data_IF_066420400713
#
_entry.id   IF_066420400713
#
_cell.length_a   1.000
_cell.length_b   1.000
_cell.length_c   1.000
_cell.angle_alpha   90.00
_cell.angle_beta   90.00
_cell.angle_gamma   90.00
#
_symmetry.space_group_name_H-M   'P 1'
#
loop_
_entity.id
_entity.type
_entity.pdbx_description
1 polymer ?
#
# COMPACT_ATOMS: atom_id res chain seq x y z
N UNK A 1 16.81 5.04 -6.90
CA UNK A 1 16.67 5.79 -5.62
C UNK A 1 17.12 5.02 -4.26
N UNK A 2 17.95 5.47 -3.54
CA UNK A 2 18.57 4.92 -2.18
C UNK A 2 17.42 5.45 -0.98
N UNK A 3 17.03 4.83 0.27
CA UNK A 3 16.46 5.31 0.92
C UNK A 3 17.84 5.93 2.26
N UNK A 4 17.04 7.15 2.65
CA UNK A 4 17.95 8.00 3.32
C UNK A 4 17.86 7.98 5.06
N UNK A 5 17.07 6.45 5.61
CA UNK A 5 17.07 6.66 7.09
C UNK A 5 18.28 6.40 7.43
N UNK A 6 18.16 6.69 9.12
CA UNK A 6 19.58 6.15 9.57
C UNK A 6 19.43 4.67 9.63
N UNK A 7 20.58 4.20 10.21
CA UNK A 7 20.94 2.51 10.62
C UNK A 7 19.84 2.54 11.50
N UNK A 8 18.89 1.38 11.47
CA UNK A 8 18.33 1.03 12.11
C UNK A 8 16.38 1.61 11.96
N UNK A 9 16.61 2.52 11.24
CA UNK A 9 15.61 3.09 10.91
C UNK A 9 14.21 2.52 10.05
N UNK A 10 13.03 2.90 10.48
CA UNK A 10 11.95 2.50 9.62
C UNK A 10 11.08 3.02 8.93
N UNK A 11 10.79 2.15 7.66
CA UNK A 11 10.00 3.00 6.93
C UNK A 11 8.58 2.23 6.90
N UNK A 12 7.16 2.60 6.87
CA UNK A 12 5.96 2.18 7.00
C UNK A 12 5.34 3.37 6.00
N UNK A 13 4.37 2.05 5.11
CA UNK A 13 3.68 2.57 3.81
C UNK A 13 2.53 2.27 3.86
N UNK A 14 1.29 2.90 3.84
CA UNK A 14 0.25 2.60 4.39
C UNK A 14 0.24 2.50 2.18
N UNK A 15 -0.84 0.96 1.65
CA UNK A 15 -0.90 1.08 0.46
C UNK A 15 -2.26 0.37 0.22
N UNK A 16 -2.90 0.72 -0.80
CA UNK A 16 -4.09 -0.10 -1.24
C UNK A 16 -3.53 -1.41 -1.92
N UNK A 17 -4.10 -1.80 -1.58
CA UNK A 17 -4.19 -3.48 -2.53
C UNK A 17 -4.55 -3.53 -4.51
N UNK A 18 -5.22 -2.14 -4.62
CA UNK A 18 -5.16 -1.82 -5.83
C UNK A 18 -3.84 -1.03 -6.81
N UNK A 19 -2.56 -0.90 -5.83
CA UNK A 19 -1.35 -0.22 -6.30
C UNK A 19 -0.13 -0.68 -6.26
N UNK A 20 -0.40 -2.39 -6.76
CA UNK A 20 0.93 -3.16 -6.94
C UNK A 20 1.55 -3.76 -5.50
N UNK A 21 1.25 -4.17 -4.56
CA UNK A 21 1.94 -4.55 -3.54
C UNK A 21 3.11 -4.71 -3.59
N UNK A 22 3.44 -6.13 -4.53
CA UNK A 22 4.62 -6.49 -5.31
C UNK A 22 5.52 -5.64 -5.67
N UNK A 23 5.04 -4.82 -6.43
CA UNK A 23 6.13 -4.42 -7.22
C UNK A 23 6.66 -2.72 -6.12
N UNK A 24 5.49 -2.29 -5.17
CA UNK A 24 5.92 -1.17 -4.56
C UNK A 24 7.21 -2.30 -3.53
N UNK A 25 7.01 -3.22 -2.91
CA UNK A 25 7.31 -4.32 -2.28
C UNK A 25 9.15 -4.11 -3.03
N UNK A 26 8.99 -4.41 -3.97
CA UNK A 26 10.72 -4.88 -5.05
C UNK A 26 11.18 -2.90 -4.85
N UNK A 27 10.55 -2.33 -5.23
CA UNK A 27 11.09 -0.82 -5.06
C UNK A 27 11.85 -0.68 -3.96
N UNK A 28 10.61 -0.81 -2.56
CA UNK A 28 11.59 -0.73 -1.23
C UNK A 28 12.48 -1.37 -0.78
N UNK A 29 12.78 -2.67 -1.23
CA UNK A 29 13.93 -3.50 -1.55
C UNK A 29 15.24 -2.96 -2.51
N UNK A 30 15.03 -2.55 -3.10
CA UNK A 30 15.84 -1.80 -4.26
C UNK A 30 16.40 -0.58 -3.98
N UNK A 31 15.22 -0.22 -2.81
CA UNK A 31 15.96 1.62 -2.19
C UNK A 31 17.07 0.93 -0.78
N UNK A 32 17.10 -0.65 -0.99
CA UNK A 32 18.19 -0.79 0.27
C UNK A 32 17.70 -1.54 1.53
N UNK A 33 16.15 -1.70 1.68
CA UNK A 33 15.83 -1.35 2.85
C UNK A 33 15.15 -3.03 3.06
N UNK A 34 14.80 -3.73 4.30
CA UNK A 34 14.57 -5.31 4.55
C UNK A 34 13.06 -4.84 4.25
N UNK A 35 12.59 -5.60 3.47
CA UNK A 35 10.80 -5.64 3.04
C UNK A 35 10.06 -6.24 3.48
N UNK A 36 9.25 -6.23 3.89
CA UNK A 36 8.37 -6.97 4.27
C UNK A 36 6.59 -6.52 4.15
N UNK A 37 5.77 -7.56 3.95
CA UNK A 37 3.74 -6.67 4.31
C UNK A 37 3.83 -7.29 5.64
N UNK A 38 3.92 -6.05 6.61
CA UNK A 38 3.73 -6.31 8.23
C UNK A 38 2.36 -6.08 8.19
N UNK A 39 1.28 -5.83 7.80
CA UNK A 39 -0.22 -6.53 7.73
C UNK A 39 -1.07 -6.33 6.74
N UNK A 40 -2.21 -7.11 6.97
CA UNK A 40 -3.35 -6.73 5.27
C UNK A 40 -4.43 -6.55 6.14
N UNK A 41 -5.32 -5.77 5.83
CA UNK A 41 -6.79 -5.35 6.01
C UNK A 41 -7.61 -4.84 5.47
N UNK A 42 -8.50 -5.98 5.24
CA UNK A 42 -9.81 -5.53 4.67
C UNK A 42 -11.59 -4.31 5.09
N UNK A 43 -10.98 -3.70 5.10
CA UNK A 43 -11.77 -2.62 5.98
C UNK A 43 -13.14 -1.61 4.46
N UNK A 44 -13.89 -1.12 5.37
CA UNK A 44 -14.75 -0.25 4.43
C UNK A 44 -14.04 0.69 3.60
N UNK A 45 -14.58 0.95 2.61
CA UNK A 45 -13.91 2.47 1.69
C UNK A 45 -14.51 3.55 2.60
N UNK A 46 -12.88 4.56 2.54
CA UNK A 46 -13.17 5.66 3.11
C UNK A 46 -14.24 6.76 2.96
N UNK A 47 -14.68 7.94 3.29
CA UNK A 47 -15.37 8.38 3.35
C UNK A 47 -15.38 9.16 1.57
N UNK A 48 -14.21 9.40 0.89
CA UNK A 48 -13.69 9.97 -0.13
C UNK A 48 -14.04 8.74 -1.33
N UNK A 49 -13.61 7.95 -0.46
CA UNK A 49 -13.68 6.81 -1.84
C UNK A 49 -15.26 6.15 -2.19
N UNK A 50 -16.10 6.08 -0.70
CA UNK A 50 -17.53 5.74 -0.74
C UNK A 50 -18.34 7.18 -1.63
N UNK A 51 -18.01 8.63 -1.22
CA UNK A 51 -18.71 9.76 -2.36
C UNK A 51 -17.82 8.99 -3.84
N UNK A 52 -17.70 8.44 -3.95
CA UNK A 52 -16.90 8.08 -5.48
C UNK A 52 -17.18 6.70 -6.20
N UNK A 53 -17.69 6.43 -5.00
CA UNK A 53 -18.09 4.55 -5.66
C UNK A 53 -18.29 4.52 -7.13
N UNK A 54 -19.73 4.57 -7.43
CA UNK A 54 -19.93 4.96 -8.84
C UNK A 54 -19.22 5.13 -9.65
N UNK A 55 -18.08 6.44 -9.63
CA UNK A 55 -17.42 6.57 -10.73
C UNK A 55 -16.07 5.69 -10.43
N UNK A 56 -15.51 5.43 -9.31
CA UNK A 56 -14.86 3.98 -9.35
C UNK A 56 -14.91 3.06 -10.48
N UNK A 57 -16.60 2.48 -9.84
CA UNK A 57 -17.24 1.18 -10.68
C UNK A 57 -17.28 1.68 -12.36
N UNK A 58 -17.40 2.80 -12.69
CA UNK A 58 -17.93 3.15 -14.48
C UNK A 58 -16.27 2.98 -14.65
N UNK A 59 -14.95 3.40 -14.20
CA UNK A 59 -14.41 3.39 -14.42
C UNK A 59 -12.87 2.17 -14.86
N UNK A 60 -14.01 1.48 -14.15
CA UNK A 60 -12.91 -0.09 -13.88
C UNK A 60 -12.29 -0.06 -13.19
N UNK A 61 -12.05 0.88 -12.03
CA UNK A 61 -11.20 0.95 -11.08
C UNK A 61 -11.46 -0.12 -10.01
N UNK A 62 -12.65 -0.49 -9.60
CA UNK A 62 -13.81 -1.43 -8.33
C UNK A 62 -14.61 -1.89 -9.50
N UNK A 63 -14.58 -3.25 -9.05
CA UNK A 63 -15.95 -4.11 -9.53
C UNK A 63 -17.24 -3.51 -8.99
N UNK A 64 -18.50 -3.83 -9.77
CA UNK A 64 -20.05 -3.10 -9.48
C UNK A 64 -19.91 -3.55 -8.26
N UNK A 65 -20.65 -2.59 -7.16
CA UNK A 65 -20.96 -3.41 -6.03
C UNK A 65 -19.77 -3.66 -4.60
N UNK A 66 -18.85 -3.55 -5.16
CA UNK A 66 -17.72 -3.32 -4.10
C UNK A 66 -17.29 -2.45 -3.36
N UNK A 67 -17.85 -2.39 -2.05
CA UNK A 67 -17.33 -1.28 -0.56
C UNK A 67 -16.60 -1.50 0.10
N UNK A 68 -15.65 -2.53 0.13
CA UNK A 68 -14.43 -2.37 0.77
C UNK A 68 -13.03 -2.56 0.20
N UNK A 69 -12.12 -2.09 0.77
CA UNK A 69 -10.62 -1.95 -0.04
C UNK A 69 -10.27 -3.17 1.24
N UNK A 70 -8.63 -3.37 0.33
CA UNK A 70 -7.57 -4.35 1.32
C UNK A 70 -6.68 -3.21 1.38
N UNK A 71 -5.92 -2.93 2.71
CA UNK A 71 -4.67 -1.82 2.73
C UNK A 71 -3.87 -2.67 3.25
N UNK A 72 -2.71 -2.18 3.10
CA UNK A 72 -1.39 -3.14 3.21
C UNK A 72 -0.22 -2.47 3.99
N UNK A 73 0.20 -2.84 5.26
CA UNK A 73 1.68 -1.92 5.54
C UNK A 73 2.68 -2.86 5.41
N UNK A 74 3.27 -2.19 4.21
CA UNK A 74 4.69 -2.54 3.80
C UNK A 74 5.73 -1.94 4.72
N UNK A 75 6.60 -2.64 5.67
CA UNK A 75 7.55 -2.28 6.26
C UNK A 75 8.82 -2.55 5.21
N UNK A 76 9.82 -1.08 5.59
CA UNK A 76 11.27 -1.59 5.66
C UNK A 76 12.25 -0.92 6.69
N UNK A 77 13.39 -1.70 6.70
CA UNK A 77 14.20 -1.67 7.45
C UNK A 77 15.47 -1.68 7.45
N UNK A 78 16.10 -0.39 7.73
CA UNK A 78 17.77 0.02 7.20
C UNK A 78 18.38 -0.69 7.82
N UNK A 79 19.17 -1.90 8.12
CA UNK A 79 20.06 -1.91 8.86
C UNK A 79 21.05 -1.19 9.63
N UNK A 80 21.42 -1.58 10.56
CA UNK A 80 22.73 -1.37 11.15
C UNK A 80 23.47 -1.15 10.27
#
# INVERSE_FOLDING_TARGET
>A
MRAQLAPGGVLLLVHSSRCGIEESCQAVRQAGLRTEVAVRRRIPFGPLVSARADWFEERGLVAPGVRHEELVVIRGVRSE
#
